data_IF_220039138723
#
_entry.id   IF_220039138723
#
_cell.length_a   1.000
_cell.length_b   1.000
_cell.length_c   1.000
_cell.angle_alpha   90.00
_cell.angle_beta   90.00
_cell.angle_gamma   90.00
#
_symmetry.space_group_name_H-M   'P 1'
#
loop_
_entity.id
_entity.type
_entity.pdbx_description
1 polymer ?
#
# COMPACT_ATOMS: atom_id res chain seq x y z
N UNK A 1 48.14 -15.36 -17.73
CA UNK A 1 47.46 -14.55 -17.18
C UNK A 1 45.79 -14.59 -17.50
N UNK A 2 45.00 -15.38 -16.16
CA UNK A 2 43.47 -15.21 -16.53
C UNK A 2 43.20 -14.75 -15.87
N UNK A 3 42.60 -13.39 -16.55
CA UNK A 3 41.58 -12.64 -16.25
C UNK A 3 40.35 -13.31 -15.57
N UNK A 4 39.57 -12.82 -14.31
CA UNK A 4 38.29 -13.74 -14.05
C UNK A 4 37.44 -12.81 -15.11
N UNK A 5 36.41 -13.92 -15.45
CA UNK A 5 35.14 -13.35 -16.14
C UNK A 5 34.47 -11.94 -14.81
N UNK A 6 33.96 -11.13 -15.90
CA UNK A 6 33.59 -10.02 -14.96
C UNK A 6 32.08 -10.50 -14.80
N UNK A 7 31.74 -10.00 -13.50
CA UNK A 7 30.17 -10.87 -13.05
C UNK A 7 29.07 -10.03 -14.14
N UNK A 8 28.71 -10.94 -15.11
CA UNK A 8 27.65 -10.27 -16.10
C UNK A 8 26.07 -9.79 -14.78
N UNK A 9 25.80 -8.72 -14.64
CA UNK A 9 24.74 -7.45 -13.73
C UNK A 9 23.63 -8.08 -14.98
N UNK A 10 23.45 -9.29 -15.15
CA UNK A 10 22.12 -9.43 -16.17
C UNK A 10 20.79 -9.08 -14.81
N UNK A 11 20.46 -7.94 -15.43
CA UNK A 11 18.90 -8.25 -14.55
C UNK A 11 18.01 -9.36 -14.80
N UNK A 12 17.62 -9.67 -13.37
CA UNK A 12 16.64 -11.02 -13.41
C UNK A 12 15.54 -10.36 -13.49
N UNK A 13 14.65 -10.39 -15.24
CA UNK A 13 13.84 -10.12 -15.55
C UNK A 13 12.31 -10.54 -14.93
N UNK A 14 12.37 -11.70 -13.63
CA UNK A 14 11.54 -11.99 -13.23
C UNK A 14 11.62 -11.11 -12.43
N UNK A 15 12.52 -11.27 -11.38
CA UNK A 15 12.61 -10.35 -9.94
C UNK A 15 12.16 -8.83 -10.62
N UNK A 16 12.23 -8.12 -11.26
CA UNK A 16 11.77 -6.96 -12.09
C UNK A 16 10.58 -7.17 -12.39
N UNK A 17 10.01 -8.02 -12.74
CA UNK A 17 8.20 -8.43 -12.70
C UNK A 17 7.96 -8.73 -11.59
N UNK A 18 8.63 -9.38 -10.57
CA UNK A 18 7.76 -9.65 -9.44
C UNK A 18 7.77 -7.99 -8.56
N UNK A 19 8.77 -7.70 -8.11
CA UNK A 19 8.63 -6.07 -7.50
C UNK A 19 7.66 -5.45 -8.22
N UNK A 20 7.51 -5.18 -10.04
CA UNK A 20 6.86 -4.39 -10.27
C UNK A 20 4.96 -5.24 -10.17
N UNK A 21 4.74 -6.37 -9.68
CA UNK A 21 3.70 -7.04 -9.30
C UNK A 21 3.13 -6.64 -7.86
N UNK A 22 4.35 -6.47 -6.96
CA UNK A 22 4.17 -6.29 -5.59
C UNK A 22 3.58 -4.84 -5.23
N UNK A 23 3.90 -4.02 -6.57
CA UNK A 23 3.49 -2.79 -5.85
C UNK A 23 2.65 -2.28 -6.37
N UNK A 24 1.73 -3.12 -7.56
CA UNK A 24 0.76 -2.89 -7.97
C UNK A 24 -0.40 -3.46 -7.20
N UNK A 25 -0.22 -4.54 -6.55
CA UNK A 25 -0.79 -5.40 -6.20
C UNK A 25 -0.91 -4.43 -4.32
N UNK A 26 -0.21 -4.04 -4.21
CA UNK A 26 0.27 -3.24 -3.08
C UNK A 26 -1.07 -2.40 -3.00
N UNK A 27 -0.07 -1.73 -3.94
CA UNK A 27 -1.46 -0.27 -4.23
C UNK A 27 -2.65 -0.11 -4.38
N UNK A 28 -3.31 -1.51 -4.88
CA UNK A 28 -4.37 -1.61 -5.31
C UNK A 28 -5.12 -2.18 -4.16
N UNK A 29 -4.63 -3.32 -3.02
CA UNK A 29 -4.51 -3.38 -2.19
C UNK A 29 -5.42 -2.36 -1.14
N UNK A 30 -4.40 -1.68 -0.83
CA UNK A 30 -4.22 -0.13 -0.28
C UNK A 30 -5.34 0.73 -0.30
N UNK A 31 -5.74 0.30 -1.75
CA UNK A 31 -6.73 1.63 -2.23
C UNK A 31 -8.05 1.19 -1.87
N UNK A 32 -8.09 -0.43 -1.29
CA UNK A 32 -9.65 -1.20 -1.19
C UNK A 32 -9.87 -0.79 0.19
N UNK A 33 -8.52 -0.78 0.66
CA UNK A 33 -8.51 -0.79 2.15
C UNK A 33 -9.03 0.61 2.61
N UNK A 34 -8.65 1.49 1.87
CA UNK A 34 -8.98 2.98 2.22
C UNK A 34 -10.24 3.13 1.71
N UNK A 35 -10.63 2.87 0.84
CA UNK A 35 -11.92 3.02 0.32
C UNK A 35 -13.14 2.33 1.75
N UNK A 36 -12.76 1.13 2.34
CA UNK A 36 -13.95 0.43 3.20
C UNK A 36 -13.41 1.86 4.31
N UNK A 37 -12.25 1.98 4.47
CA UNK A 37 -11.79 2.99 5.84
C UNK A 37 -12.74 4.28 6.17
N UNK A 38 -12.23 4.80 4.48
CA UNK A 38 -12.69 6.22 4.68
C UNK A 38 -14.21 6.67 3.93
N UNK A 39 -14.45 5.28 3.71
CA UNK A 39 -15.94 5.34 2.80
C UNK A 39 -17.23 6.13 3.85
N UNK A 40 -16.70 5.35 5.03
CA UNK A 40 -18.07 6.33 6.09
C UNK A 40 -17.10 7.05 7.19
N UNK A 41 -17.68 8.18 7.69
CA UNK A 41 -17.22 9.23 8.35
C UNK A 41 -16.82 8.45 10.20
N UNK A 42 -17.91 7.58 10.64
CA UNK A 42 -17.76 7.18 11.38
C UNK A 42 -16.00 6.17 12.01
N UNK A 43 -15.74 5.62 11.00
CA UNK A 43 -14.42 5.15 10.75
C UNK A 43 -13.78 5.68 10.47
N UNK A 44 -13.38 6.64 9.59
CA UNK A 44 -12.77 7.44 9.10
C UNK A 44 -12.13 8.65 10.20
N UNK A 45 -13.19 8.68 11.09
CA UNK A 45 -12.99 9.50 12.25
C UNK A 45 -12.11 8.83 13.47
N UNK A 46 -11.57 7.40 13.47
CA UNK A 46 -10.23 6.63 14.23
C UNK A 46 -9.43 7.43 13.71
N UNK A 47 -8.90 7.74 12.33
CA UNK A 47 -7.76 8.11 11.86
C UNK A 47 -7.37 9.36 11.78
N UNK A 48 -8.45 10.60 11.34
CA UNK A 48 -8.36 11.63 10.83
C UNK A 48 -9.65 12.63 11.62
N UNK A 49 -9.76 13.80 12.12
CA UNK A 49 -10.54 14.77 11.75
C UNK A 49 -11.60 14.86 10.57
N UNK A 50 -13.09 14.72 11.06
CA UNK A 50 -13.81 14.83 10.04
C UNK A 50 -13.81 16.02 9.29
N UNK A 51 -13.44 17.30 8.98
CA UNK A 51 -12.91 18.44 8.31
C UNK A 51 -11.77 17.89 7.34
N UNK A 52 -10.37 17.02 8.38
CA UNK A 52 -9.77 16.39 7.42
C UNK A 52 -10.02 15.35 6.13
N UNK A 53 -11.01 14.64 6.87
CA UNK A 53 -11.58 13.75 5.95
C UNK A 53 -12.56 13.90 4.96
N UNK A 54 -12.95 14.88 4.66
CA UNK A 54 -13.98 15.61 3.69
C UNK A 54 -12.40 16.30 2.77
N UNK A 55 -11.90 17.15 2.99
CA UNK A 55 -10.93 17.42 2.20
C UNK A 55 -10.26 16.60 1.37
N UNK A 56 -9.65 15.39 2.35
CA UNK A 56 -9.00 13.75 1.74
C UNK A 56 -10.07 13.31 0.15
N UNK A 57 -11.22 13.34 1.18
CA UNK A 57 -12.43 12.50 -0.03
C UNK A 57 -12.75 13.59 -1.14
N UNK A 58 -12.73 15.10 -1.47
CA UNK A 58 -12.58 15.93 -2.36
C UNK A 58 -10.97 15.95 -3.07
N UNK A 59 -10.09 16.06 -2.36
CA UNK A 59 -8.97 15.60 -3.43
C UNK A 59 -8.51 14.18 -3.98
N UNK A 60 -9.25 13.62 -3.79
CA UNK A 60 -9.81 11.82 -4.35
C UNK A 60 -10.91 12.24 -5.42
N UNK A 61 -11.44 12.76 -5.67
CA UNK A 61 -12.41 13.38 -6.42
C UNK A 61 -13.79 12.57 -5.93
N UNK A 62 -13.90 12.14 -4.76
CA UNK A 62 -14.65 11.85 -4.14
C UNK A 62 -16.15 12.58 -3.56
N UNK A 63 -16.95 11.47 -3.48
CA UNK A 63 -18.58 12.24 -3.14
C UNK A 63 -19.02 12.26 -1.72
N UNK A 64 -19.07 12.85 -1.29
CA UNK A 64 -19.93 12.49 0.36
C UNK A 64 -21.41 12.71 0.05
N UNK A 65 -22.33 11.76 0.53
CA UNK A 65 -23.98 11.75 1.15
C UNK A 65 -23.43 12.62 2.13
N UNK A 66 -24.18 14.11 2.43
CA UNK A 66 -24.58 14.42 3.69
C UNK A 66 -25.77 13.80 4.38
N UNK A 67 -26.48 13.02 4.01
CA UNK A 67 -27.58 12.38 4.66
C UNK A 67 -27.16 11.22 5.30
N UNK A 68 -26.33 10.65 4.63
CA UNK A 68 -25.53 9.35 5.70
C UNK A 68 -24.26 9.39 5.91
N UNK A 69 -23.73 10.33 5.98
CA UNK A 69 -22.17 10.95 6.26
C UNK A 69 -21.31 9.70 5.68
N UNK A 70 -21.83 9.20 4.54
CA UNK A 70 -21.20 8.61 3.46
C UNK A 70 -20.22 8.70 2.11
N UNK A 71 -19.17 8.19 2.15
CA UNK A 71 -18.31 8.96 0.47
C UNK A 71 -18.24 7.69 -0.36
N UNK A 72 -18.17 8.16 -1.73
CA UNK A 72 -18.20 7.47 -2.69
C UNK A 72 -16.91 8.16 -3.46
N UNK A 73 -15.72 7.45 -2.82
CA UNK A 73 -14.69 7.63 -3.29
C UNK A 73 -14.00 6.21 -4.74
N UNK A 74 -13.70 7.37 -5.90
CA UNK A 74 -13.40 6.62 -7.16
C UNK A 74 -12.13 5.54 -7.10
N UNK A 75 -12.36 4.42 -7.61
CA UNK A 75 -11.20 3.74 -7.25
C UNK A 75 -10.24 3.73 -7.82
N UNK A 76 -10.06 4.42 -9.42
CA UNK A 76 -9.05 4.69 -10.47
C UNK A 76 -8.33 5.84 -9.93
N UNK A 77 -8.69 7.11 -9.76
CA UNK A 77 -8.26 8.25 -9.33
C UNK A 77 -7.64 8.28 -7.88
N UNK A 78 -8.17 7.50 -6.58
CA UNK A 78 -7.53 7.13 -5.55
C UNK A 78 -6.27 6.05 -6.29
N UNK A 79 -6.14 5.05 -6.82
CA UNK A 79 -5.17 3.92 -7.00
C UNK A 79 -4.19 4.89 -8.22
N UNK A 80 -4.50 5.70 -8.85
CA UNK A 80 -3.74 6.49 -9.35
C UNK A 80 -2.12 7.53 -8.62
N UNK A 81 -3.35 7.90 -8.21
CA UNK A 81 -2.41 8.80 -6.45
C UNK A 81 -1.70 8.11 -5.78
N UNK A 82 -1.84 6.75 -5.49
CA UNK A 82 -1.14 5.75 -4.20
C UNK A 82 0.28 5.37 -5.69
N UNK A 83 -0.26 4.55 -6.60
CA UNK A 83 0.60 4.27 -7.50
C UNK A 83 1.66 4.99 -7.85
N UNK A 84 1.17 6.60 -7.93
CA UNK A 84 2.49 7.61 -8.28
C UNK A 84 3.47 7.67 -6.84
N UNK A 85 2.66 7.75 -5.58
CA UNK A 85 3.71 7.45 -4.65
C UNK A 85 4.11 6.62 -4.59
N UNK A 86 3.65 5.44 -4.89
CA UNK A 86 4.38 4.10 -4.17
C UNK A 86 5.77 3.86 -5.37
N UNK A 87 5.69 4.09 -6.84
CA UNK A 87 6.51 4.73 -7.45
C UNK A 87 7.65 5.70 -7.21
N UNK A 88 7.50 6.89 -6.66
CA UNK A 88 8.39 7.74 -6.16
C UNK A 88 9.01 7.02 -5.19
N UNK A 89 8.37 6.44 -4.15
CA UNK A 89 9.21 5.81 -2.78
C UNK A 89 9.93 4.60 -3.05
N UNK A 90 9.68 4.11 -4.23
CA UNK A 90 10.66 3.30 -4.61
C UNK A 90 11.66 3.08 -5.25
N UNK A 91 11.65 4.35 -6.00
CA UNK A 91 12.58 4.60 -6.65
C UNK A 91 13.46 5.61 -5.66
N UNK A 92 12.74 6.30 -4.76
CA UNK A 92 13.75 6.92 -3.88
C UNK A 92 14.53 6.35 -2.95
N UNK A 93 13.85 5.21 -2.65
CA UNK A 93 14.45 4.11 -1.44
C UNK A 93 15.44 3.34 -1.68
N UNK A 94 15.12 2.81 -3.38
CA UNK A 94 16.08 2.31 -3.94
C UNK A 94 17.55 3.06 -4.26
N UNK A 95 17.02 4.33 -4.60
CA UNK A 95 18.87 5.77 -4.56
C UNK A 95 19.26 5.63 -3.27
N UNK A 96 18.34 5.79 -2.11
CA UNK A 96 18.88 6.12 -0.68
C UNK A 96 19.45 4.51 -0.12
N UNK A 97 19.24 3.47 -0.80
CA UNK A 97 19.94 2.19 -0.43
C UNK A 97 21.15 2.00 -0.98
N UNK A 98 21.26 2.33 -2.40
CA UNK A 98 22.18 2.21 -3.25
C UNK A 98 22.96 2.89 -2.42
N UNK A 99 22.92 4.35 -2.08
CA UNK A 99 24.24 5.53 -1.86
C UNK A 99 24.42 4.81 -0.67
N UNK A 100 23.77 4.27 0.34
CA UNK A 100 24.04 3.92 1.49
C UNK A 100 25.26 2.50 1.82
N UNK A 101 24.80 1.59 0.93
CA UNK A 101 25.03 0.68 0.84
C UNK A 101 26.33 0.08 -0.41
N UNK A 102 26.71 1.26 -1.00
CA UNK A 102 27.35 0.99 -2.21
C UNK A 102 26.88 -0.15 -3.47
N UNK A 103 25.92 -0.34 -3.31
CA UNK A 103 25.28 -1.27 -4.19
C UNK A 103 24.62 -0.73 -5.31
N UNK A 104 24.51 -1.67 -6.49
CA UNK A 104 24.16 -1.43 -8.03
C UNK A 104 22.69 -0.64 -7.53
N UNK A 105 22.25 0.74 -7.97
CA UNK A 105 20.67 1.23 -8.21
C UNK A 105 19.92 0.13 -8.75
N UNK A 106 20.15 -0.64 -9.50
CA UNK A 106 19.25 -1.56 -9.93
C UNK A 106 19.56 -2.73 -9.27
N UNK A 107 20.07 -3.09 -8.39
CA UNK A 107 20.44 -4.25 -7.47
C UNK A 107 19.55 -4.08 -6.55
N UNK A 108 19.32 -2.43 -5.80
CA UNK A 108 18.88 -2.15 -4.77
C UNK A 108 17.16 -1.84 -4.64
N UNK A 109 17.12 -1.38 -6.49
CA UNK A 109 15.80 -1.71 -7.06
C UNK A 109 15.05 -2.57 -6.99
N UNK A 110 15.56 -3.81 -7.20
CA UNK A 110 14.59 -4.91 -7.31
C UNK A 110 14.67 -5.52 -5.73
N UNK A 111 15.41 -5.43 -4.89
CA UNK A 111 15.27 -5.94 -3.78
C UNK A 111 14.66 -4.93 -2.72
N UNK A 112 14.32 -4.21 -2.51
CA UNK A 112 14.17 -2.86 -2.22
C UNK A 112 11.86 -3.38 -2.34
N UNK A 113 12.10 -3.42 -3.76
CA UNK A 113 11.10 -3.57 -4.65
C UNK A 113 9.95 -5.01 -4.13
N UNK A 114 10.84 -5.84 -3.87
CA UNK A 114 10.72 -7.45 -3.79
C UNK A 114 10.00 -6.84 -1.47
N UNK A 115 10.96 -6.87 -1.04
CA UNK A 115 10.94 -6.97 0.00
C UNK A 115 10.15 -6.41 0.74
N UNK A 116 10.45 -4.51 0.71
CA UNK A 116 9.76 -3.82 0.99
C UNK A 116 7.82 -3.59 1.15
N UNK A 117 7.96 -3.74 -0.70
CA UNK A 117 6.73 -3.76 -0.78
C UNK A 117 5.52 -5.10 -0.41
N UNK A 118 5.94 -6.13 -0.49
CA UNK A 118 5.24 -7.62 0.08
C UNK A 118 4.98 -6.93 1.50
N UNK A 119 5.10 -6.15 2.05
CA UNK A 119 4.57 -5.38 3.66
C UNK A 119 2.93 -4.65 3.40
N UNK A 120 3.11 -4.04 1.91
CA UNK A 120 2.00 -3.84 1.67
C UNK A 120 1.04 -4.39 1.19
N UNK A 121 1.00 -5.92 0.89
CA UNK A 121 0.01 -7.20 1.08
C UNK A 121 -0.62 -7.35 2.29
N UNK A 122 -0.16 -7.20 3.15
CA UNK A 122 -0.92 -6.82 5.11
C UNK A 122 -2.41 -6.12 4.60
N UNK A 123 -2.30 -5.36 4.14
CA UNK A 123 -3.82 -4.47 4.09
C UNK A 123 -4.34 -5.20 3.46
N UNK A 124 -4.17 -6.10 2.10
CA UNK A 124 -5.11 -6.74 1.50
C UNK A 124 -5.94 -7.71 2.05
N UNK A 125 -4.79 -8.68 2.74
CA UNK A 125 -5.01 -9.97 3.92
C UNK A 125 -6.14 -9.72 4.78
N UNK A 126 -5.71 -8.38 5.25
CA UNK A 126 -7.24 -8.01 6.38
C UNK A 126 -8.42 -7.68 5.34
N UNK A 127 -8.29 -6.97 4.37
CA UNK A 127 -9.77 -6.37 4.07
C UNK A 127 -10.31 -7.66 3.07
N UNK A 128 -9.45 -8.77 2.46
CA UNK A 128 -10.40 -9.70 2.16
C UNK A 128 -10.62 -10.68 3.08
N UNK A 129 -10.35 -11.15 4.73
CA UNK A 129 -10.49 -11.06 5.41
C UNK A 129 -12.08 -10.39 6.34
N UNK A 130 -11.83 -8.84 6.21
CA UNK A 130 -13.14 -8.37 6.59
C UNK A 130 -14.18 -8.97 5.31
N UNK A 131 -14.14 -8.95 4.30
CA UNK A 131 -15.19 -9.40 3.15
C UNK A 131 -15.40 -10.39 3.47
N UNK A 132 -14.65 -11.24 3.72
CA UNK A 132 -15.28 -12.66 4.32
C UNK A 132 -16.04 -12.94 5.57
N UNK A 133 -15.70 -12.29 6.53
CA UNK A 133 -16.60 -12.47 7.45
C UNK A 133 -18.00 -11.53 6.95
N UNK A 134 -17.76 -10.24 6.54
CA UNK A 134 -18.96 -9.70 6.16
C UNK A 134 -20.54 -10.81 5.50
N UNK A 135 -19.64 -11.37 4.69
CA UNK A 135 -20.22 -12.32 3.81
C UNK A 135 -20.79 -13.75 4.31
N UNK A 136 -19.97 -13.51 5.47
CA UNK A 136 -20.46 -15.20 6.55
C UNK A 136 -21.55 -14.32 7.65
N UNK A 137 -21.81 -13.40 7.78
CA UNK A 137 -22.76 -12.06 8.40
C UNK A 137 -22.16 -12.05 9.98
N UNK A 138 -20.51 -12.43 10.16
CA UNK A 138 -20.25 -12.27 11.06
C UNK A 138 -20.03 -10.75 11.88
N UNK A 139 -21.36 -10.03 12.36
CA UNK A 139 -20.71 -7.99 12.39
C UNK A 139 -19.93 -8.26 13.15
N UNK A 140 -19.75 -9.49 14.65
CA UNK A 140 -18.85 -8.56 15.77
C UNK A 140 -17.50 -9.08 15.18
N UNK A 141 -16.95 -9.73 14.41
CA UNK A 141 -15.94 -10.18 13.79
C UNK A 141 -15.23 -8.93 13.38
N UNK A 142 -16.42 -8.29 11.87
CA UNK A 142 -16.38 -7.60 11.03
C UNK A 142 -16.03 -6.13 11.71
N UNK A 143 -16.74 -5.75 12.74
CA UNK A 143 -16.42 -4.81 14.01
C UNK A 143 -14.92 -4.99 14.39
N UNK A 144 -14.65 -5.98 14.68
CA UNK A 144 -13.75 -5.90 15.65
C UNK A 144 -11.99 -6.02 14.69
N UNK A 145 -12.18 -6.39 13.10
CA UNK A 145 -11.38 -5.73 11.98
C UNK A 145 -11.19 -4.50 11.64
N UNK A 146 -12.36 -3.92 12.03
CA UNK A 146 -12.28 -2.49 11.62
C UNK A 146 -11.83 -1.60 12.97
N UNK A 147 -11.92 -1.98 14.10
CA UNK A 147 -11.45 -1.38 15.62
C UNK A 147 -10.02 -1.92 15.40
N UNK A 148 -9.60 -2.71 14.44
CA UNK A 148 -7.93 -3.32 14.81
C UNK A 148 -7.27 -2.97 13.20
N UNK A 149 -7.90 -2.39 12.75
CA UNK A 149 -7.62 -2.06 11.18
C UNK A 149 -6.19 -1.06 11.04
N UNK A 150 -6.15 0.39 12.10
CA UNK A 150 -4.76 0.83 12.47
C UNK A 150 -3.97 0.12 13.41
N UNK A 151 -4.01 -1.19 13.79
CA UNK A 151 -2.74 -1.59 14.02
C UNK A 151 -1.98 -2.69 13.02
N UNK A 152 -3.10 -3.22 11.88
CA UNK A 152 -2.13 -3.57 10.77
C UNK A 152 -1.59 -2.83 9.57
N UNK A 153 -2.18 -1.40 9.60
CA UNK A 153 -1.38 -0.39 8.61
C UNK A 153 -0.11 -0.31 9.51
N UNK A 154 -0.08 -0.07 10.72
CA UNK A 154 0.98 0.20 11.53
C UNK A 154 1.77 -0.88 11.57
N UNK A 155 2.11 -2.21 11.54
CA UNK A 155 2.85 -3.04 11.15
C UNK A 155 3.32 -3.16 9.54
N UNK A 156 2.43 -3.07 8.55
CA UNK A 156 2.55 -3.26 7.52
C UNK A 156 3.66 -1.54 7.27
N UNK A 157 3.60 -0.29 7.46
CA UNK A 157 4.22 0.65 7.99
C UNK A 157 5.64 0.03 8.40
N UNK A 158 5.28 -0.13 9.44
CA UNK A 158 6.68 -0.68 10.38
C UNK A 158 7.55 -1.68 9.38
N UNK A 159 6.71 -2.68 9.13
CA UNK A 159 7.71 -3.58 8.30
C UNK A 159 8.17 -2.86 7.22
N UNK A 160 7.38 -2.25 6.12
CA UNK A 160 7.59 -1.44 5.07
C UNK A 160 9.24 -0.53 5.13
N UNK A 161 9.19 0.18 6.63
CA UNK A 161 10.40 0.67 6.76
C UNK A 161 11.87 0.19 7.51
N UNK A 162 11.65 -1.22 8.17
CA UNK A 162 12.33 -1.53 8.65
C UNK A 162 13.31 -2.64 7.82
N UNK A 163 13.14 -2.57 6.23
CA UNK A 163 13.61 -3.12 5.27
C UNK A 163 14.36 -2.40 4.58
#
# INVERSE_FOLDING_TARGET
>A
MNQPPAPKSSIDSRQLTFAVLCILLGSGSVTLALQTIFGTQDIATLYVSAPLWQSMIQAWSGKIDPASQTAIIPFFPLLLYLLIAACGLWIAGAFLISKIHGQSFTTALTDWGIRGFRWWLLPAVWEILRIVFFILNWDSVEALMLATSQFWFAISIAGWLAT
#
